data_IF_494371380243
#
_entry.id   IF_494371380243
#
_cell.length_a   1.000
_cell.length_b   1.000
_cell.length_c   1.000
_cell.angle_alpha   90.00
_cell.angle_beta   90.00
_cell.angle_gamma   90.00
#
_symmetry.space_group_name_H-M   'P 1'
#
loop_
_entity.id
_entity.type
_entity.pdbx_description
1 polymer ?
#
# COMPACT_ATOMS: atom_id res chain seq x y z
N UNK A 1 -1.03 17.62 -6.90
CA UNK A 1 -0.52 16.49 -6.78
C UNK A 1 -2.06 16.35 -6.92
N UNK A 2 -2.34 15.53 -8.29
CA UNK A 2 -3.38 14.55 -8.52
C UNK A 2 -3.51 13.55 -7.98
N UNK A 3 -4.81 12.49 -7.20
CA UNK A 3 -4.78 11.61 -6.95
C UNK A 3 -4.78 10.17 -8.28
N UNK A 4 -3.57 9.56 -8.26
CA UNK A 4 -3.07 8.42 -9.12
C UNK A 4 -3.77 6.98 -8.47
N UNK A 5 -4.27 6.75 -8.00
CA UNK A 5 -4.78 5.01 -7.65
C UNK A 5 -5.05 5.51 -5.93
N UNK A 6 -5.91 4.90 -5.55
CA UNK A 6 -6.72 4.39 -4.55
C UNK A 6 -6.87 2.68 -4.07
N UNK A 7 -6.07 2.04 -3.12
CA UNK A 7 -6.71 0.64 -3.21
C UNK A 7 -6.89 0.50 -1.66
N UNK A 8 -8.03 -0.13 -1.36
CA UNK A 8 -8.65 -0.45 -0.42
C UNK A 8 -9.57 -2.17 -0.25
N UNK A 9 -8.92 -2.68 1.00
CA UNK A 9 -9.26 -3.91 1.31
C UNK A 9 -9.81 -4.17 2.83
N UNK A 10 -10.51 -4.86 3.31
CA UNK A 10 -10.71 -5.37 4.38
C UNK A 10 -11.26 -7.21 4.46
N UNK A 11 -10.83 -7.62 5.37
CA UNK A 11 -10.30 -8.92 5.73
C UNK A 11 -10.60 -9.15 7.80
N UNK A 12 -11.16 -10.72 7.87
CA UNK A 12 -11.50 -10.64 9.14
C UNK A 12 -11.27 -12.22 9.20
N UNK A 13 -10.81 -12.47 10.02
CA UNK A 13 -9.99 -14.28 10.33
C UNK A 13 -10.52 -14.79 11.88
N UNK A 14 -11.00 -15.82 11.27
CA UNK A 14 -11.04 -16.62 12.77
C UNK A 14 -10.28 -16.94 13.82
N UNK A 15 -8.92 -16.97 13.39
CA UNK A 15 -7.54 -17.23 13.92
C UNK A 15 -6.66 -16.47 13.62
N UNK A 16 -5.98 -15.67 14.28
CA UNK A 16 -4.63 -14.94 14.08
C UNK A 16 -3.74 -15.47 12.85
N UNK A 17 -3.44 -14.87 11.84
CA UNK A 17 -2.79 -15.25 10.90
C UNK A 17 -1.64 -14.00 10.33
N UNK A 18 -0.83 -14.36 9.95
CA UNK A 18 0.13 -13.67 9.39
C UNK A 18 -0.35 -12.89 7.99
N UNK A 19 -0.36 -11.83 7.37
CA UNK A 19 -1.06 -11.13 6.43
C UNK A 19 0.04 -9.78 5.70
N UNK A 20 0.11 -10.75 4.14
CA UNK A 20 1.08 -9.61 3.77
C UNK A 20 0.28 -9.50 2.19
N UNK A 21 -0.10 -7.93 2.09
CA UNK A 21 -0.59 -6.96 0.88
C UNK A 21 0.46 -7.00 -0.09
N UNK A 22 0.87 -6.88 -1.22
CA UNK A 22 1.67 -6.25 -1.92
C UNK A 22 0.83 -5.66 -3.23
N UNK A 23 1.06 -4.41 -3.30
CA UNK A 23 0.65 -3.44 -3.98
C UNK A 23 1.54 -2.96 -4.92
N UNK A 24 1.47 -2.38 -5.87
CA UNK A 24 2.44 -2.15 -7.24
C UNK A 24 1.58 -0.99 -7.83
N UNK A 25 2.16 0.62 -8.25
CA UNK A 25 1.51 1.50 -9.46
C UNK A 25 2.87 1.43 -10.27
N UNK A 26 2.13 1.26 -11.49
CA UNK A 26 3.32 1.81 -12.71
C UNK A 26 1.81 2.46 -13.74
N UNK A 27 3.42 3.77 -14.18
CA UNK A 27 2.67 4.80 -14.62
C UNK A 27 2.46 3.73 -15.91
N UNK A 28 0.94 4.50 -16.76
CA UNK A 28 0.93 3.90 -18.22
C UNK A 28 1.97 4.33 -18.93
N UNK A 29 2.43 3.08 -19.97
CA UNK A 29 3.93 3.26 -20.97
C UNK A 29 3.46 4.44 -21.55
N UNK A 30 4.19 5.72 -21.56
CA UNK A 30 4.31 6.81 -22.28
C UNK A 30 3.44 8.28 -21.78
N UNK A 31 3.59 7.81 -20.66
CA UNK A 31 2.82 8.75 -19.64
C UNK A 31 4.33 9.62 -18.28
N UNK A 32 4.31 10.97 -18.57
CA UNK A 32 5.66 10.86 -17.71
C UNK A 32 4.83 11.55 -16.40
N UNK A 33 4.22 10.74 -15.38
CA UNK A 33 3.78 10.71 -14.48
C UNK A 33 4.72 10.21 -13.22
N UNK A 34 5.03 11.90 -12.54
CA UNK A 34 6.24 11.18 -11.03
C UNK A 34 5.05 11.32 -10.24
N UNK A 35 5.30 10.17 -9.44
CA UNK A 35 4.69 9.72 -7.71
C UNK A 35 5.51 11.01 -6.94
N UNK A 36 4.27 11.99 -5.97
CA UNK A 36 4.79 12.67 -5.18
C UNK A 36 4.77 12.43 -3.63
N UNK A 37 3.92 11.80 -3.92
CA UNK A 37 3.20 11.16 -1.87
C UNK A 37 2.56 9.61 -1.92
N UNK A 38 2.71 9.06 -0.89
CA UNK A 38 2.31 7.58 -1.16
C UNK A 38 1.07 7.98 0.70
N UNK A 39 -0.13 7.49 1.20
CA UNK A 39 -0.45 8.32 2.17
C UNK A 39 -1.26 6.63 2.17
N UNK A 40 -0.82 5.61 3.92
CA UNK A 40 -0.69 4.24 3.53
C UNK A 40 -1.93 4.32 5.23
N UNK A 41 -3.41 4.19 5.60
CA UNK A 41 -3.93 4.08 6.56
C UNK A 41 -4.01 2.42 6.95
N UNK A 42 -4.09 2.37 7.89
CA UNK A 42 -3.74 0.56 8.31
C UNK A 42 -4.86 0.47 9.87
N UNK A 43 -5.92 0.19 9.62
CA UNK A 43 -6.34 -0.98 10.64
C UNK A 43 -6.33 -1.89 11.08
N UNK A 44 -5.54 -2.25 12.36
CA UNK A 44 -5.25 -3.94 12.74
C UNK A 44 -5.64 -4.36 13.95
N UNK A 45 -5.44 -5.43 14.37
CA UNK A 45 -5.55 -5.76 15.74
C UNK A 45 -4.31 -6.45 16.19
N UNK A 46 -3.22 -6.24 15.66
CA UNK A 46 -1.40 -6.80 15.49
C UNK A 46 -0.75 -5.50 16.31
N UNK A 47 0.00 -5.51 17.28
CA UNK A 47 0.99 -4.69 18.09
C UNK A 47 1.87 -3.66 16.79
N UNK A 48 2.12 -4.61 15.42
CA UNK A 48 3.04 -4.19 14.57
C UNK A 48 2.06 -4.17 12.91
N UNK A 49 2.73 -2.95 12.32
CA UNK A 49 1.99 -3.01 10.88
C UNK A 49 3.20 -2.54 10.40
N UNK A 50 3.81 -2.83 9.59
CA UNK A 50 5.04 -2.63 8.51
C UNK A 50 4.87 -2.35 7.40
N UNK A 51 5.28 -1.41 6.84
CA UNK A 51 5.51 -0.96 4.82
C UNK A 51 6.61 -1.02 4.66
N UNK A 52 7.32 -1.48 3.25
CA UNK A 52 8.24 -1.37 3.15
C UNK A 52 7.94 -0.95 1.32
N UNK A 53 9.15 -0.21 1.28
CA UNK A 53 9.14 0.06 -0.36
C UNK A 53 10.02 -1.42 -1.05
N UNK A 54 9.77 -1.89 -1.99
CA UNK A 54 10.29 -3.60 -2.58
C UNK A 54 10.57 -3.19 -3.85
N UNK A 55 9.92 -1.90 -4.48
CA UNK A 55 10.95 -1.39 -5.64
C UNK A 55 10.09 -0.34 -6.10
N UNK A 56 10.88 0.71 -6.64
CA UNK A 56 10.62 1.91 -7.30
C UNK A 56 10.49 3.16 -5.79
N UNK A 57 9.54 3.96 -6.25
CA UNK A 57 9.38 4.84 -4.89
C UNK A 57 8.71 6.51 -5.44
N UNK A 58 9.16 6.93 -3.95
CA UNK A 58 8.58 8.50 -4.52
C UNK A 58 9.79 9.35 -5.40
N UNK A 59 9.07 10.39 -6.34
CA UNK A 59 9.96 10.84 -7.66
C UNK A 59 10.16 9.80 -8.67
N UNK A 60 9.83 8.86 -8.36
CA UNK A 60 9.90 7.85 -9.77
C UNK A 60 8.11 7.60 -10.82
N UNK A 61 8.20 6.73 -11.57
CA UNK A 61 6.83 6.43 -12.21
C UNK A 61 6.27 4.71 -11.96
N UNK A 62 6.84 4.57 -10.93
CA UNK A 62 6.74 3.36 -10.57
C UNK A 62 6.88 2.74 -8.81
N UNK A 63 6.19 2.40 -8.12
CA UNK A 63 6.31 2.16 -7.02
C UNK A 63 5.57 0.46 -6.79
N UNK A 64 6.41 -0.39 -5.87
CA UNK A 64 5.41 -1.19 -5.22
C UNK A 64 6.02 -1.14 -3.74
N UNK A 65 5.42 -1.59 -2.82
CA UNK A 65 5.08 -1.67 -1.56
C UNK A 65 4.38 -3.01 -1.00
N UNK A 66 5.04 -3.14 -0.12
CA UNK A 66 4.73 -4.74 1.08
C UNK A 66 4.00 -3.87 1.93
N UNK A 67 2.83 -4.16 2.53
CA UNK A 67 2.45 -4.17 4.22
C UNK A 67 2.55 -6.02 4.64
N UNK A 68 3.31 -5.88 5.89
CA UNK A 68 3.65 -6.61 6.35
C UNK A 68 2.92 -6.83 7.54
N UNK A 69 2.17 -7.38 8.79
CA UNK A 69 1.16 -7.82 9.69
C UNK A 69 1.45 -9.10 10.46
N UNK A 70 1.61 -9.25 11.46
CA UNK A 70 1.94 -10.76 11.76
C UNK A 70 0.45 -11.01 12.93
N UNK A 71 0.44 -12.30 13.25
CA UNK A 71 -0.63 -12.57 14.51
C UNK A 71 -1.96 -11.95 14.12
N UNK A 72 -2.61 -11.35 12.98
CA UNK A 72 -3.79 -10.45 13.26
C UNK A 72 -4.80 -10.94 12.82
N UNK A 73 -6.16 -10.17 13.27
CA UNK A 73 -7.31 -11.34 13.15
C UNK A 73 -8.26 -10.20 12.38
N UNK A 74 -7.87 -9.05 12.25
CA UNK A 74 -8.69 -7.86 11.23
C UNK A 74 -7.52 -7.27 10.70
N UNK A 75 -7.62 -7.24 9.36
CA UNK A 75 -6.81 -5.68 8.82
C UNK A 75 -7.55 -5.41 7.62
N UNK A 76 -7.38 -3.74 7.93
CA UNK A 76 -7.67 -2.94 6.76
C UNK A 76 -7.41 -1.97 6.69
N UNK A 77 -6.82 -1.48 4.84
CA UNK A 77 -5.83 -0.22 4.61
C UNK A 77 -6.56 0.16 3.50
N UNK A 78 -6.62 1.40 3.57
CA UNK A 78 -6.39 2.36 2.57
C UNK A 78 -5.31 2.80 2.20
N UNK A 79 -4.69 2.32 1.13
CA UNK A 79 -3.54 3.26 0.24
C UNK A 79 -4.02 3.91 -0.66
N UNK A 80 -3.48 5.30 -0.83
CA UNK A 80 -3.55 6.63 -1.99
C UNK A 80 -2.41 6.85 -2.34
N UNK A 81 -1.88 7.13 -3.59
CA UNK A 81 -0.73 7.27 -4.45
C UNK A 81 -1.46 8.67 -5.26
N UNK A 82 -0.12 9.74 -5.02
CA UNK A 82 -0.65 11.06 -5.62
C UNK A 82 0.79 11.08 -6.84
N UNK A 83 0.74 11.93 -7.90
CA UNK A 83 1.41 12.80 -8.55
C UNK A 83 1.23 13.77 -9.43
N UNK A 84 2.46 14.09 -10.66
CA UNK A 84 1.70 15.01 -11.19
C UNK A 84 2.22 14.08 -12.95
#
# INVERSE_FOLDING_TARGET
>A
DKLLVNNYDDESFTTAVDVEVFMSYLSKSGSAITLTSIEIYVDTTADDANAYFTDGGIGSSEASILLACNQTRTFSYEAVFYGY
#
